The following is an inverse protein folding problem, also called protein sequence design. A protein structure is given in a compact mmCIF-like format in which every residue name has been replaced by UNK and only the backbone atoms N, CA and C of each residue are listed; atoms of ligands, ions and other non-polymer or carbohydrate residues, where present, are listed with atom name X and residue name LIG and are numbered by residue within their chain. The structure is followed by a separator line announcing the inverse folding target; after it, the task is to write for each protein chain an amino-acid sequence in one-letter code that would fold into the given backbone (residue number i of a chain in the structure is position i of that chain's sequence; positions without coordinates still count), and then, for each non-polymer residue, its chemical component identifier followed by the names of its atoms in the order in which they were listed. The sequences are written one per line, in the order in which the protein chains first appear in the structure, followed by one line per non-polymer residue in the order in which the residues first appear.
data_IF_222723519305
#
_entry.id   IF_222723519305
#
_cell.length_a   1.000
_cell.length_b   1.000
_cell.length_c   1.000
_cell.angle_alpha   90.00
_cell.angle_beta   90.00
_cell.angle_gamma   90.00
#
_symmetry.space_group_name_H-M   'P 1'
#
loop_
_entity.id
_entity.type
_entity.pdbx_description
1 polymer ?
#
# COMPACT_ATOMS: atom_id res chain seq x y z
N UNK A 1 47.34 20.74 31.46
CA UNK A 1 46.59 20.37 30.10
C UNK A 1 46.95 19.24 29.30
N UNK A 2 48.43 19.21 29.40
CA UNK A 2 48.99 17.99 28.05
C UNK A 2 48.88 16.49 28.46
N UNK A 3 48.54 16.34 29.70
CA UNK A 3 48.06 14.47 29.91
C UNK A 3 46.83 13.94 29.58
N UNK A 4 45.67 15.27 29.48
CA UNK A 4 44.52 14.85 29.02
C UNK A 4 44.16 14.98 27.45
N UNK A 5 45.22 15.57 26.89
CA UNK A 5 45.60 16.25 25.44
C UNK A 5 46.35 14.26 25.05
N UNK A 6 46.56 13.93 25.71
CA UNK A 6 47.79 12.44 24.96
C UNK A 6 46.54 11.76 25.74
N UNK A 7 45.65 11.53 26.58
CA UNK A 7 44.75 10.34 26.76
C UNK A 7 43.62 10.14 25.40
N UNK A 8 43.15 11.51 25.19
CA UNK A 8 41.84 11.35 24.35
C UNK A 8 42.95 11.33 22.66
N UNK A 9 43.78 11.82 22.90
CA UNK A 9 45.05 10.89 21.35
C UNK A 9 44.91 9.43 21.39
N UNK A 10 45.48 8.78 22.55
CA UNK A 10 45.72 7.44 22.33
C UNK A 10 44.07 6.48 22.69
N UNK A 11 43.13 7.03 23.01
CA UNK A 11 41.72 6.69 23.70
C UNK A 11 41.01 5.99 22.36
N UNK A 12 41.74 4.51 21.98
CA UNK A 12 40.85 3.62 20.83
C UNK A 12 39.50 3.21 21.50
N UNK A 13 39.37 3.63 22.80
CA UNK A 13 37.84 2.75 23.28
C UNK A 13 36.60 3.76 22.35
N UNK A 14 36.67 5.01 22.23
CA UNK A 14 35.94 5.62 21.55
C UNK A 14 35.52 5.11 19.99
N UNK A 15 36.39 5.04 19.77
CA UNK A 15 36.43 4.66 17.92
C UNK A 15 36.16 3.31 17.83
N UNK A 16 36.04 2.04 18.72
CA UNK A 16 35.54 1.04 18.28
C UNK A 16 33.94 0.79 18.36
N UNK A 17 33.77 1.77 19.58
CA UNK A 17 32.30 1.90 19.58
C UNK A 17 31.51 2.88 18.83
N UNK A 18 32.57 4.04 18.06
CA UNK A 18 31.58 4.52 16.99
C UNK A 18 31.25 3.25 16.06
N UNK A 19 31.95 2.93 15.42
CA UNK A 19 32.06 1.89 13.93
C UNK A 19 30.93 0.78 14.22
N UNK A 20 30.92 0.14 14.98
CA UNK A 20 30.30 -0.88 15.84
C UNK A 20 28.40 -0.20 16.08
N UNK A 21 28.45 0.73 16.98
CA UNK A 21 27.42 1.69 16.23
C UNK A 21 26.49 1.81 15.19
N UNK A 22 27.44 2.17 14.23
CA UNK A 22 27.29 2.58 12.64
C UNK A 22 26.89 1.83 11.98
N UNK A 23 27.10 0.41 12.42
CA UNK A 23 26.90 -0.71 11.91
C UNK A 23 25.54 -1.24 12.10
N UNK A 24 25.47 -1.47 13.29
CA UNK A 24 23.91 -1.98 13.75
C UNK A 24 23.07 -1.20 13.77
N UNK A 25 22.99 0.56 13.81
CA UNK A 25 21.83 1.20 13.10
C UNK A 25 21.97 1.44 11.79
N UNK A 26 22.80 1.21 10.66
CA UNK A 26 22.76 0.64 8.67
C UNK A 26 21.47 -0.29 9.30
N UNK A 27 21.77 -1.63 9.74
CA UNK A 27 21.29 -3.07 9.80
C UNK A 27 19.92 -3.12 10.24
N UNK A 28 19.68 -1.46 11.36
CA UNK A 28 18.50 -1.28 11.81
C UNK A 28 17.30 -0.86 10.88
N UNK A 29 17.95 0.51 10.02
CA UNK A 29 17.32 1.42 9.20
C UNK A 29 17.19 0.43 8.24
N UNK A 30 17.72 -0.27 7.51
CA UNK A 30 17.79 -1.53 6.30
C UNK A 30 16.42 -2.34 6.63
N UNK A 31 16.19 -2.78 8.02
CA UNK A 31 15.20 -3.92 8.31
C UNK A 31 14.18 -2.75 8.06
N UNK A 32 13.77 -1.71 8.73
CA UNK A 32 12.83 -0.74 8.96
C UNK A 32 11.97 0.35 7.45
N UNK A 33 13.10 0.12 6.53
CA UNK A 33 12.90 0.58 4.87
C UNK A 33 12.12 -0.51 4.42
N UNK A 34 12.96 -2.02 4.47
CA UNK A 34 12.23 -2.79 3.83
C UNK A 34 10.67 -3.37 4.45
N UNK A 35 10.66 -3.60 5.86
CA UNK A 35 9.52 -3.56 6.83
C UNK A 35 8.72 -2.74 6.48
N UNK A 36 8.80 -1.23 6.20
CA UNK A 36 7.90 -0.03 5.61
C UNK A 36 7.14 -0.31 4.62
N UNK A 37 8.41 -0.83 3.54
CA UNK A 37 7.98 -0.80 1.94
C UNK A 37 6.84 -2.03 2.02
N UNK A 38 7.56 -3.28 2.55
CA UNK A 38 6.48 -4.64 2.56
C UNK A 38 5.07 -4.18 3.25
N UNK A 39 4.75 -3.49 4.27
CA UNK A 39 3.68 -2.86 4.97
C UNK A 39 3.04 -2.28 3.95
N UNK A 40 3.49 -1.44 3.26
CA UNK A 40 2.72 -0.38 2.31
C UNK A 40 1.97 -1.18 0.95
N UNK A 41 2.66 -1.63 0.51
CA UNK A 41 2.54 -3.02 -0.42
C UNK A 41 1.53 -3.98 -0.47
N UNK A 42 1.69 -4.58 1.06
CA UNK A 42 0.40 -5.64 1.08
C UNK A 42 -0.98 -4.43 1.41
N UNK A 43 -0.59 -3.64 2.46
CA UNK A 43 -2.00 -2.84 3.04
C UNK A 43 -2.42 -2.55 1.71
N UNK A 44 -1.65 -2.34 0.32
CA UNK A 44 -2.33 -1.89 -0.76
C UNK A 44 -2.64 -2.86 -2.00
N UNK A 45 -2.70 -4.28 -1.52
CA UNK A 45 -2.94 -5.51 -2.09
C UNK A 45 -4.30 -5.60 -1.69
N UNK A 46 -4.31 -5.59 -0.19
CA UNK A 46 -5.60 -5.66 0.91
C UNK A 46 -6.83 -4.97 -0.02
N UNK A 47 -6.32 -3.33 -0.05
CA UNK A 47 -7.48 -2.64 -0.43
C UNK A 47 -7.83 -2.84 -1.56
N UNK A 48 -7.05 -3.42 -3.08
CA UNK A 48 -7.45 -3.81 -4.28
C UNK A 48 -8.18 -4.82 -3.84
N UNK A 49 -8.27 -6.15 -3.25
CA UNK A 49 -8.99 -6.95 -3.20
C UNK A 49 -10.01 -6.88 -2.37
N UNK A 50 -10.21 -5.80 -1.62
CA UNK A 50 -11.52 -5.58 -1.06
C UNK A 50 -12.25 -4.54 -2.47
N UNK A 51 -11.78 -3.49 -3.17
CA UNK A 51 -12.28 -2.99 -4.57
C UNK A 51 -12.24 -3.90 -5.38
N UNK A 52 -12.05 -5.26 -5.37
CA UNK A 52 -12.00 -5.84 -7.11
C UNK A 52 -13.43 -6.84 -6.27
N UNK A 53 -13.54 -7.45 -5.03
CA UNK A 53 -14.46 -7.98 -4.42
C UNK A 53 -15.87 -6.76 -4.66
N UNK A 54 -15.70 -5.96 -4.05
CA UNK A 54 -16.57 -4.99 -4.29
C UNK A 54 -16.89 -4.88 -6.27
N UNK A 55 -16.25 -4.61 -7.07
CA UNK A 55 -16.68 -4.52 -8.86
C UNK A 55 -17.03 -6.26 -9.12
N UNK A 56 -16.82 -7.08 -8.42
CA UNK A 56 -17.57 -8.46 -9.26
C UNK A 56 -19.04 -8.69 -8.46
N UNK A 57 -19.31 -7.82 -7.94
CA UNK A 57 -20.42 -7.95 -7.65
C UNK A 57 -21.42 -7.14 -8.73
N UNK A 58 -22.59 -7.98 -9.23
CA UNK A 58 -23.14 -6.92 -10.10
C UNK A 58 -24.29 -5.81 -10.01
N UNK A 59 -23.89 -4.50 -10.75
CA UNK A 59 -23.70 -3.15 -10.31
C UNK A 59 -25.06 -2.82 -11.25
N UNK A 60 -25.54 -3.33 -12.31
CA UNK A 60 -26.22 -3.53 -13.44
C UNK A 60 -27.56 -3.49 -12.44
N UNK A 61 -28.77 -2.83 -13.72
CA UNK A 61 -30.09 -3.22 -13.06
C UNK A 61 -30.98 -2.70 -14.51
N UNK A 62 -32.01 -3.76 -14.30
CA UNK A 62 -33.15 -3.66 -15.22
C UNK A 62 -34.42 -3.66 -14.49
N UNK A 63 -34.92 -2.75 -15.11
CA UNK A 63 -36.45 -2.44 -14.73
C UNK A 63 -37.00 -2.07 -15.78
N UNK A 64 -38.19 -3.10 -16.18
CA UNK A 64 -39.16 -3.01 -17.52
C UNK A 64 -39.69 -2.29 -16.95
N UNK A 65 -39.93 -1.49 -18.81
CA UNK A 65 -41.96 -1.13 -18.56
C UNK A 65 -42.84 -1.81 -19.18
N UNK A 66 -44.35 -1.27 -18.61
CA UNK A 66 -45.65 -1.50 -18.84
C UNK A 66 -46.00 -1.46 -20.64
N UNK A 67 -46.57 -2.22 -21.30
CA UNK A 67 -47.16 -2.02 -22.45
C UNK A 67 -48.77 -2.57 -22.58
N UNK A 68 -49.94 -1.35 -22.85
CA UNK A 68 -51.52 -2.30 -22.52
C UNK A 68 -52.00 -1.37 -23.64
N UNK A 69 -53.48 -1.61 -23.69
CA UNK A 69 -53.80 -1.47 -25.18
C UNK A 69 -53.90 0.28 -25.55
N UNK A 70 -53.63 1.01 -24.66
CA UNK A 70 -54.22 2.02 -24.73
C UNK A 70 -52.85 3.28 -24.27
N UNK A 71 -51.49 2.68 -23.55
CA UNK A 71 -50.47 3.38 -22.47
C UNK A 71 -49.37 2.79 -22.67
N UNK A 72 -48.26 3.03 -23.12
CA UNK A 72 -46.71 2.46 -22.79
C UNK A 72 -45.89 3.26 -21.53
N UNK A 73 -45.65 2.48 -21.03
CA UNK A 73 -44.11 3.15 -20.33
C UNK A 73 -43.00 2.71 -20.77
N UNK A 74 -42.11 3.40 -20.71
CA UNK A 74 -40.56 3.35 -20.35
C UNK A 74 -39.79 2.51 -19.37
N UNK A 75 -38.91 1.61 -19.48
CA UNK A 75 -38.61 1.25 -18.46
C UNK A 75 -37.12 1.95 -18.23
N UNK A 76 -36.28 1.28 -17.28
CA UNK A 76 -34.57 2.04 -16.85
C UNK A 76 -33.90 0.75 -17.28
N UNK A 77 -32.85 0.97 -17.85
CA UNK A 77 -31.93 -0.06 -17.11
C UNK A 77 -30.50 0.58 -17.17
N UNK A 78 -29.15 -0.04 -16.12
CA UNK A 78 -28.07 0.70 -16.51
C UNK A 78 -26.98 -0.77 -16.57
N UNK A 79 -26.31 -1.06 -17.36
CA UNK A 79 -25.64 -1.99 -17.56
C UNK A 79 -24.09 -1.84 -16.91
N UNK A 80 -23.62 -1.99 -16.30
CA UNK A 80 -22.19 -1.67 -15.33
C UNK A 80 -21.06 -2.54 -16.22
N UNK A 81 -19.99 -2.29 -16.52
CA UNK A 81 -19.46 -2.39 -17.54
C UNK A 81 -17.88 -2.63 -17.01
N UNK A 82 -16.92 -3.44 -17.23
CA UNK A 82 -15.59 -3.95 -16.85
C UNK A 82 -14.94 -2.37 -16.94
N UNK A 83 -14.14 -1.90 -16.25
CA UNK A 83 -13.19 -0.82 -16.79
C UNK A 83 -11.87 -1.22 -16.38
N UNK A 84 -10.82 -0.52 -16.40
CA UNK A 84 -9.71 -0.30 -16.39
C UNK A 84 -9.57 -0.70 -14.83
N UNK A 85 -10.19 -0.54 -13.78
CA UNK A 85 -9.66 -0.57 -12.57
C UNK A 85 -10.71 -2.11 -12.35
N UNK A 86 -11.20 -2.54 -12.84
CA UNK A 86 -12.51 -3.12 -12.51
C UNK A 86 -11.41 -4.92 -12.67
N UNK A 87 -10.30 -5.04 -12.29
CA UNK A 87 -9.31 -6.50 -12.65
C UNK A 87 -8.85 -7.03 -11.04
N UNK A 88 -8.41 -7.59 -11.22
CA UNK A 88 -7.18 -7.99 -9.95
C UNK A 88 -5.87 -7.73 -10.83
N UNK A 89 -5.25 -7.42 -9.54
CA UNK A 89 -3.84 -7.55 -10.08
C UNK A 89 -3.11 -6.10 -11.00
N UNK A 90 -4.16 -5.32 -10.77
CA UNK A 90 -3.91 -4.07 -10.99
C UNK A 90 -2.82 -2.70 -10.20
N UNK A 91 -2.36 -3.24 -9.15
CA UNK A 91 -1.57 -2.53 -8.56
C UNK A 91 -0.39 -3.29 -8.33
N UNK A 92 0.53 -2.89 -8.60
CA UNK A 92 1.90 -2.91 -8.46
C UNK A 92 3.17 -1.91 -7.32
#
# INVERSE_FOLDING_TARGET
MTRLLNVLVRDEAGFIVSAELVLVASIAVLGLVVGLSEVSLNVNNELEDVGSAFASIDQGYCVEGLSGHKGKSKGSHFQDCQDFCAGQYDVQ
#
